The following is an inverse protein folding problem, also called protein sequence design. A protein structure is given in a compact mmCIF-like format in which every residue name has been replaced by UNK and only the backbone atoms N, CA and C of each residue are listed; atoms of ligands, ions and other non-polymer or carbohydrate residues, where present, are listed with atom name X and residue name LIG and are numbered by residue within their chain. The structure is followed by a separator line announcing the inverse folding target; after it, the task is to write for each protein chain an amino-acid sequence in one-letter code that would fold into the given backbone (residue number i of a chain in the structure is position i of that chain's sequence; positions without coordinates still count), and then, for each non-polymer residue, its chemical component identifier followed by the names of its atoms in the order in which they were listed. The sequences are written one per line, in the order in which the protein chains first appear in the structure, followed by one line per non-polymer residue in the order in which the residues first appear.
data_IF_588021688637
#
_entry.id   IF_588021688637
#
_cell.length_a   1.000
_cell.length_b   1.000
_cell.length_c   1.000
_cell.angle_alpha   90.00
_cell.angle_beta   90.00
_cell.angle_gamma   90.00
#
_symmetry.space_group_name_H-M   'P 1'
#
loop_
_entity.id
_entity.type
_entity.pdbx_description
1 polymer ?
#
# COMPACT_ATOMS: atom_id res chain seq x y z
N UNK A 1 25.02 6.06 -0.25
CA UNK A 1 25.55 5.39 0.83
C UNK A 1 24.55 5.27 2.00
N UNK A 2 24.37 4.65 2.90
CA UNK A 2 23.25 4.80 3.99
C UNK A 2 24.89 5.24 5.07
N UNK A 3 23.93 6.65 6.13
CA UNK A 3 25.10 6.73 7.29
C UNK A 3 24.96 5.17 8.76
N UNK A 4 26.07 5.60 8.88
CA UNK A 4 26.71 4.37 10.30
C UNK A 4 26.77 5.14 11.71
N UNK A 5 26.69 6.41 11.66
CA UNK A 5 27.18 6.86 12.80
C UNK A 5 26.21 6.60 13.84
N UNK A 6 26.55 7.33 15.16
CA UNK A 6 25.64 6.56 16.37
C UNK A 6 24.25 7.38 16.35
N UNK A 7 24.35 8.83 15.82
CA UNK A 7 23.50 9.70 16.05
C UNK A 7 22.38 10.44 14.63
N UNK A 8 22.88 8.69 13.58
CA UNK A 8 22.04 9.21 12.56
C UNK A 8 20.30 8.26 12.55
N UNK A 9 20.42 8.06 13.59
CA UNK A 9 19.21 7.02 13.78
C UNK A 9 17.84 8.22 12.88
N UNK A 10 17.72 9.77 12.81
CA UNK A 10 16.65 10.64 12.37
C UNK A 10 16.75 9.82 10.60
N UNK A 11 18.05 10.50 10.27
CA UNK A 11 18.01 10.27 8.77
C UNK A 11 17.97 8.46 7.97
N UNK A 12 18.21 7.58 8.85
CA UNK A 12 17.92 6.30 8.46
C UNK A 12 16.19 5.83 8.46
N UNK A 13 15.52 6.92 9.63
CA UNK A 13 13.90 6.50 9.76
C UNK A 13 13.47 7.15 8.44
N UNK A 14 14.00 8.46 8.01
CA UNK A 14 13.61 9.22 7.07
C UNK A 14 13.63 8.49 5.90
N UNK A 15 14.77 8.08 5.66
CA UNK A 15 15.33 7.27 4.30
C UNK A 15 14.14 6.20 4.30
N UNK A 16 14.25 5.18 5.46
CA UNK A 16 13.27 4.30 5.26
C UNK A 16 11.74 4.03 4.74
N UNK A 17 11.63 5.46 5.37
CA UNK A 17 9.89 5.74 4.72
C UNK A 17 9.56 6.39 3.56
N UNK A 18 11.04 7.16 3.08
CA UNK A 18 10.73 7.42 1.66
C UNK A 18 10.83 6.26 0.50
N UNK A 19 11.97 5.31 0.71
CA UNK A 19 12.11 3.71 0.54
C UNK A 19 10.77 3.29 0.33
N UNK A 20 10.25 3.17 1.49
CA UNK A 20 9.03 2.32 1.54
C UNK A 20 7.72 2.60 0.74
N UNK A 21 7.78 4.25 -0.09
CA UNK A 21 6.82 4.16 -1.24
C UNK A 21 6.67 3.37 -2.57
N UNK A 22 7.89 2.80 -2.95
CA UNK A 22 8.24 2.38 -3.71
C UNK A 22 7.91 0.61 -4.26
N UNK A 23 7.57 0.38 -2.51
CA UNK A 23 6.74 -0.77 -2.88
C UNK A 23 5.64 -1.23 -3.06
N UNK A 24 4.94 -1.76 -4.01
CA UNK A 24 4.12 -1.60 -4.46
C UNK A 24 2.58 -2.64 -3.01
N UNK A 25 3.19 -2.94 -2.47
CA UNK A 25 2.33 -3.65 -1.57
C UNK A 25 1.52 -2.81 -0.71
N UNK A 26 3.03 -1.77 0.15
CA UNK A 26 2.84 -0.76 1.07
C UNK A 26 1.97 0.53 0.09
N UNK A 27 2.72 0.64 -1.03
CA UNK A 27 1.96 1.87 -1.52
C UNK A 27 -0.06 1.37 -1.95
N UNK A 28 -0.25 0.44 -2.28
CA UNK A 28 -1.65 -0.48 -2.22
C UNK A 28 -2.36 -0.01 -1.21
N UNK A 29 -1.99 -0.95 -0.25
CA UNK A 29 -2.07 -0.35 1.63
C UNK A 29 -2.79 1.07 1.94
N UNK A 30 -1.33 2.23 1.67
CA UNK A 30 -1.57 3.15 2.19
C UNK A 30 -2.11 4.23 1.62
N UNK A 31 -2.34 3.99 0.57
CA UNK A 31 -3.14 4.77 -0.74
C UNK A 31 -4.91 4.83 -0.65
N UNK A 32 -4.78 3.02 0.24
CA UNK A 32 -6.22 2.54 0.39
C UNK A 32 -7.28 2.45 -0.69
N UNK A 33 -5.98 1.76 -1.42
CA UNK A 33 -6.99 1.65 -2.91
C UNK A 33 -7.54 0.18 -3.13
N UNK A 34 -7.62 -0.56 -2.10
CA UNK A 34 -8.58 -1.64 -2.00
C UNK A 34 -10.46 -0.85 -1.59
N UNK A 35 -10.41 -0.07 -1.12
CA UNK A 35 -11.74 0.48 -0.63
C UNK A 35 -12.50 1.22 -1.37
N UNK A 36 -11.27 2.58 -2.18
CA UNK A 36 -11.64 2.95 -2.92
C UNK A 36 -12.37 2.00 -4.75
N UNK A 37 -11.49 1.79 -4.84
CA UNK A 37 -11.38 1.44 -6.50
C UNK A 37 -11.69 0.22 -6.85
N UNK A 38 -11.19 -1.41 -5.66
CA UNK A 38 -11.94 -2.71 -6.35
C UNK A 38 -13.37 -2.92 -5.72
N UNK A 39 -13.83 -3.62 -6.55
CA UNK A 39 -15.30 -3.40 -6.53
C UNK A 39 -15.76 -4.47 -5.24
N UNK A 40 -14.92 -4.80 -4.74
CA UNK A 40 -15.16 -6.13 -3.53
C UNK A 40 -15.16 -5.19 -2.08
N UNK A 41 -14.81 -3.45 -2.51
CA UNK A 41 -14.28 -2.45 -1.73
C UNK A 41 -13.24 -3.43 -0.16
N UNK A 42 -12.40 -4.41 -0.64
CA UNK A 42 -11.68 -4.96 0.33
C UNK A 42 -12.08 -6.27 1.26
N UNK A 43 -13.44 -6.53 0.94
CA UNK A 43 -14.09 -8.12 1.37
C UNK A 43 -13.47 -8.78 0.86
N UNK A 44 -13.39 -9.94 0.57
CA UNK A 44 -13.22 -11.34 0.34
C UNK A 44 -14.57 -11.90 -0.90
N UNK A 45 -15.53 -11.28 -0.88
CA UNK A 45 -16.71 -11.26 -1.86
C UNK A 45 -17.83 -10.64 -1.51
N UNK A 46 -18.52 -10.30 -2.63
CA UNK A 46 -19.62 -9.75 -2.60
C UNK A 46 -20.94 -10.44 -3.22
N UNK A 47 -21.98 -10.10 -2.97
CA UNK A 47 -23.18 -10.66 -3.53
C UNK A 47 -23.48 -9.76 -5.06
N UNK A 48 -23.77 -9.79 -5.89
CA UNK A 48 -24.36 -9.51 -7.11
C UNK A 48 -25.21 -10.16 -8.07
N UNK A 49 -26.54 -9.35 -8.25
CA UNK A 49 -27.45 -9.69 -9.42
C UNK A 49 -26.36 -9.73 -11.09
N UNK A 50 -26.98 -10.77 -11.60
CA UNK A 50 -26.26 -11.40 -13.09
C UNK A 50 -27.60 -10.06 -14.26
N UNK A 51 -26.89 -9.78 -14.95
CA UNK A 51 -27.28 -8.83 -16.02
C UNK A 51 -27.34 -9.91 -17.40
N UNK A 52 -26.66 -10.42 -17.71
CA UNK A 52 -26.39 -11.27 -18.84
C UNK A 52 -25.16 -12.19 -18.75
N UNK A 53 -25.75 -13.32 -19.44
CA UNK A 53 -24.59 -14.25 -19.96
C UNK A 53 -24.06 -14.40 -21.00
N UNK A 54 -22.77 -14.36 -21.20
CA UNK A 54 -21.83 -13.95 -22.05
C UNK A 54 -21.42 -15.06 -22.84
#
# INVERSE_FOLDING_TARGET
GKPSGLRCARKLRIHRREERWADKQYKKRALGTAFKYLPFGGSSHAKGIVLEKM
#
